data_IF_101556309603
#
_entry.id   IF_101556309603
#
_cell.length_a   1.000
_cell.length_b   1.000
_cell.length_c   1.000
_cell.angle_alpha   90.00
_cell.angle_beta   90.00
_cell.angle_gamma   90.00
#
_symmetry.space_group_name_H-M   'P 1'
#
loop_
_entity.id
_entity.type
_entity.pdbx_description
1 polymer ?
#
# COMPACT_ATOMS: atom_id res chain seq x y z
N UNK A 1 28.31 -24.45 6.36
CA UNK A 1 27.46 -23.06 5.97
C UNK A 1 26.63 -22.84 7.29
N UNK A 2 27.11 -22.96 8.16
CA UNK A 2 26.49 -22.07 9.76
C UNK A 2 26.81 -20.86 10.34
N UNK A 3 28.10 -20.14 10.08
CA UNK A 3 28.51 -19.27 11.10
C UNK A 3 28.15 -17.41 10.30
N UNK A 4 27.96 -17.13 8.54
CA UNK A 4 27.57 -16.64 8.19
C UNK A 4 26.03 -15.69 8.67
N UNK A 5 25.09 -16.90 9.09
CA UNK A 5 23.91 -16.07 8.73
C UNK A 5 23.12 -15.84 10.02
N UNK A 6 23.88 -15.62 10.84
CA UNK A 6 23.93 -15.44 12.91
C UNK A 6 24.68 -14.28 12.76
N UNK A 7 25.90 -13.94 12.42
CA UNK A 7 26.59 -12.74 12.06
C UNK A 7 25.70 -11.49 10.88
N UNK A 8 25.32 -12.17 10.17
CA UNK A 8 23.99 -11.12 9.48
C UNK A 8 22.62 -10.74 9.86
N UNK A 9 22.53 -12.02 10.68
CA UNK A 9 20.96 -11.72 11.74
C UNK A 9 21.55 -10.23 12.70
N UNK A 10 22.28 -10.28 13.25
CA UNK A 10 22.95 -9.33 14.63
C UNK A 10 23.12 -7.90 13.96
N UNK A 11 23.68 -7.81 12.64
CA UNK A 11 23.94 -7.01 11.95
C UNK A 11 22.10 -6.23 11.26
N UNK A 12 21.36 -6.81 11.15
CA UNK A 12 19.77 -6.36 10.91
C UNK A 12 19.04 -5.85 12.11
N UNK A 13 19.17 -6.72 13.21
CA UNK A 13 18.36 -6.16 14.63
C UNK A 13 18.45 -5.06 15.11
N UNK A 14 17.95 -4.52 15.63
CA UNK A 14 18.23 -3.21 16.33
C UNK A 14 19.51 -3.50 17.95
N UNK A 15 20.75 -3.25 18.26
CA UNK A 15 20.94 -3.32 18.89
C UNK A 15 20.39 -2.75 20.41
N UNK A 16 20.86 -2.74 21.64
CA UNK A 16 20.30 -2.30 23.14
C UNK A 16 20.18 -1.09 22.78
N UNK A 17 21.39 -0.38 22.39
CA UNK A 17 21.49 0.86 22.27
C UNK A 17 21.13 1.54 21.58
N UNK A 18 20.29 1.04 20.17
CA UNK A 18 19.80 1.57 19.22
C UNK A 18 17.96 1.46 19.33
N UNK A 19 17.39 0.55 20.80
CA UNK A 19 16.38 0.19 20.95
C UNK A 19 15.70 1.49 21.93
N UNK A 20 16.30 2.53 21.62
CA UNK A 20 15.64 3.91 22.99
C UNK A 20 14.67 4.74 21.74
N UNK A 21 13.85 5.10 22.62
CA UNK A 21 12.41 5.97 21.85
C UNK A 21 13.21 7.01 21.30
N UNK A 22 14.28 7.64 21.49
CA UNK A 22 14.55 8.85 20.59
C UNK A 22 15.22 8.42 19.36
N UNK A 23 15.44 7.16 18.93
CA UNK A 23 16.23 6.85 18.07
C UNK A 23 15.63 5.28 16.87
N UNK A 24 14.60 4.90 17.72
CA UNK A 24 14.12 3.92 17.21
C UNK A 24 12.63 4.23 17.15
N UNK A 25 11.46 3.30 16.00
CA UNK A 25 12.13 3.19 15.09
C UNK A 25 12.78 4.34 13.91
N UNK A 26 13.08 4.08 12.86
CA UNK A 26 14.12 5.28 12.07
C UNK A 26 13.85 4.60 10.62
N UNK A 27 13.30 5.43 9.95
CA UNK A 27 13.16 5.31 8.20
C UNK A 27 14.32 6.00 7.67
N UNK A 28 14.98 5.63 6.91
CA UNK A 28 16.09 6.27 6.09
C UNK A 28 15.93 6.69 4.30
N UNK A 29 16.28 7.42 3.73
CA UNK A 29 16.91 7.50 2.42
C UNK A 29 17.62 7.74 1.97
N UNK A 30 18.20 6.93 1.44
CA UNK A 30 19.42 6.76 0.09
C UNK A 30 19.28 7.46 -1.05
N UNK A 31 19.51 9.08 -0.73
CA UNK A 31 19.71 10.23 -1.90
C UNK A 31 20.32 9.53 -3.95
N UNK A 32 19.36 9.89 -5.01
CA UNK A 32 19.34 9.68 -6.34
C UNK A 32 20.82 10.10 -6.79
N UNK A 33 21.16 10.98 -5.96
CA UNK A 33 22.79 11.53 -5.98
C UNK A 33 23.38 10.89 -6.88
N UNK A 34 23.59 9.67 -5.63
CA UNK A 34 24.86 8.88 -6.19
C UNK A 34 24.81 8.34 -7.53
N UNK A 35 23.35 8.36 -8.22
CA UNK A 35 23.58 7.52 -9.45
C UNK A 35 23.25 8.83 -10.80
N UNK A 36 22.36 9.73 -10.30
CA UNK A 36 21.29 10.65 -11.38
C UNK A 36 21.98 12.27 -10.65
N UNK A 37 23.08 13.32 -11.79
CA UNK A 37 22.92 14.22 -11.44
C UNK A 37 22.55 15.13 -11.15
N UNK A 38 20.87 14.94 -12.30
CA UNK A 38 20.06 15.69 -12.30
C UNK A 38 18.18 14.32 -11.91
N UNK A 39 17.18 15.25 -11.55
CA UNK A 39 16.51 14.51 -11.71
C UNK A 39 14.79 15.62 -12.33
N UNK A 40 14.46 15.14 -12.98
CA UNK A 40 12.60 15.67 -13.51
C UNK A 40 11.96 15.19 -12.04
N UNK A 41 10.93 16.45 -12.23
CA UNK A 41 9.83 16.16 -11.06
C UNK A 41 8.54 16.38 -11.98
N UNK A 42 7.35 15.83 -11.52
CA UNK A 42 6.45 16.24 -11.88
C UNK A 42 5.78 17.62 -11.43
N UNK A 43 5.49 18.39 -11.99
CA UNK A 43 4.30 19.24 -11.09
C UNK A 43 3.43 19.04 -10.20
N UNK A 44 2.61 17.90 -10.44
CA UNK A 44 2.02 17.27 -9.39
C UNK A 44 2.11 15.86 -9.77
N UNK A 45 2.69 15.19 -8.51
CA UNK A 45 2.97 13.63 -8.78
C UNK A 45 1.42 12.84 -7.89
N UNK A 46 1.39 11.90 -8.77
CA UNK A 46 0.63 11.17 -8.92
C UNK A 46 0.33 10.28 -7.97
N UNK A 47 -0.97 9.59 -7.66
CA UNK A 47 -0.78 8.56 -6.07
C UNK A 47 0.57 7.18 -6.25
N UNK A 48 1.60 6.52 -5.33
CA UNK A 48 2.22 5.67 -5.70
C UNK A 48 1.33 4.52 -5.53
N UNK A 49 1.55 3.87 -7.07
CA UNK A 49 1.14 2.14 -6.90
C UNK A 49 1.92 1.32 -6.65
N UNK A 50 1.77 -0.11 -6.63
CA UNK A 50 2.56 -1.17 -6.36
C UNK A 50 2.63 -2.16 -7.34
N UNK A 51 3.98 -2.32 -8.27
CA UNK A 51 3.76 -3.70 -9.03
C UNK A 51 4.63 -4.99 -8.02
N UNK A 52 4.16 -5.78 -8.20
CA UNK A 52 4.51 -6.88 -7.21
C UNK A 52 5.24 -7.96 -8.28
N UNK A 53 6.76 -7.96 -8.41
CA UNK A 53 7.32 -8.91 -9.30
C UNK A 53 7.84 -10.52 -8.98
N UNK A 54 6.99 -11.29 -9.32
CA UNK A 54 7.27 -13.18 -9.43
C UNK A 54 8.66 -13.60 -8.90
N UNK A 55 9.08 -12.88 -7.54
CA UNK A 55 10.94 -13.42 -7.39
C UNK A 55 10.91 -14.47 -7.29
N UNK A 56 11.99 -15.20 -7.85
CA UNK A 56 12.10 -17.11 -7.67
C UNK A 56 12.63 -16.99 -6.24
N UNK A 57 11.85 -17.17 -5.30
CA UNK A 57 12.09 -17.14 -3.74
C UNK A 57 13.30 -18.47 -3.60
N UNK A 58 13.47 -19.46 -4.97
CA UNK A 58 14.22 -20.67 -4.90
C UNK A 58 15.35 -20.44 -5.99
N UNK A 59 15.76 -19.81 -6.54
CA UNK A 59 16.61 -19.42 -8.04
C UNK A 59 17.79 -18.84 -7.11
N UNK A 60 19.06 -19.61 -6.55
CA UNK A 60 20.18 -19.07 -6.23
C UNK A 60 21.20 -17.87 -7.08
N UNK A 61 21.42 -16.96 -6.55
CA UNK A 61 22.60 -16.13 -6.85
C UNK A 61 22.94 -15.30 -8.40
N UNK A 62 21.42 -16.04 -8.85
CA UNK A 62 21.38 -16.29 -10.56
C UNK A 62 21.84 -14.72 -11.28
N UNK A 63 22.82 -14.50 -12.15
CA UNK A 63 23.43 -13.40 -12.52
C UNK A 63 22.06 -12.38 -12.85
N UNK A 64 21.04 -13.26 -12.92
CA UNK A 64 19.27 -12.49 -14.15
C UNK A 64 18.77 -11.95 -12.81
N UNK A 65 18.95 -12.94 -11.65
CA UNK A 65 17.92 -11.98 -9.85
C UNK A 65 18.68 -10.79 -9.74
N UNK A 66 20.17 -10.91 -9.69
CA UNK A 66 21.02 -9.89 -9.01
C UNK A 66 20.94 -8.48 -10.01
N UNK A 67 21.03 -9.04 -11.24
CA UNK A 67 20.25 -8.17 -12.38
C UNK A 67 18.67 -7.12 -12.41
N UNK A 68 18.17 -7.95 -11.89
CA UNK A 68 16.38 -7.48 -11.94
C UNK A 68 16.20 -6.96 -10.59
N UNK A 69 17.06 -7.42 -9.55
CA UNK A 69 16.84 -6.42 -8.65
C UNK A 69 17.79 -5.04 -8.52
N UNK A 70 18.87 -5.02 -8.70
CA UNK A 70 19.66 -3.68 -9.42
C UNK A 70 18.66 -2.79 -10.23
N UNK A 71 18.13 -3.63 -10.90
CA UNK A 71 17.15 -2.33 -12.05
C UNK A 71 15.94 -2.16 -11.43
N UNK A 72 15.36 -2.80 -10.30
CA UNK A 72 14.66 -2.16 -9.43
C UNK A 72 14.64 -1.14 -8.61
N UNK A 73 16.19 -1.54 -7.73
CA UNK A 73 16.34 -0.30 -7.09
C UNK A 73 16.97 0.64 -7.82
N UNK A 74 17.36 1.17 -9.20
CA UNK A 74 17.59 2.31 -9.61
C UNK A 74 16.15 2.65 -10.03
N UNK A 75 15.25 1.75 -10.24
CA UNK A 75 14.12 2.83 -10.62
C UNK A 75 13.32 2.85 -9.41
N UNK A 76 13.24 2.19 -8.47
CA UNK A 76 12.59 3.10 -7.21
C UNK A 76 13.29 4.19 -6.96
N UNK A 77 14.73 4.28 -6.20
CA UNK A 77 15.38 5.38 -5.96
C UNK A 77 15.53 6.88 -6.77
N UNK A 78 14.79 6.16 -8.03
CA UNK A 78 14.22 7.13 -8.85
C UNK A 78 12.77 8.10 -8.83
N UNK A 79 11.83 7.87 -7.74
CA UNK A 79 10.84 8.06 -6.88
C UNK A 79 10.49 9.38 -6.88
N UNK A 80 11.77 10.57 -7.10
CA UNK A 80 11.11 12.19 -7.15
C UNK A 80 10.62 12.39 -8.92
N UNK A 81 10.99 11.50 -9.53
CA UNK A 81 10.39 11.65 -11.32
C UNK A 81 8.91 11.35 -11.11
N UNK A 82 8.26 10.31 -9.89
CA UNK A 82 6.93 9.62 -9.85
C UNK A 82 6.50 9.16 -11.31
N UNK A 83 5.32 9.62 -12.07
CA UNK A 83 5.11 9.11 -13.43
C UNK A 83 6.12 9.44 -14.10
N UNK A 84 7.05 10.02 -14.16
CA UNK A 84 8.16 10.63 -15.30
C UNK A 84 8.89 9.90 -15.21
N UNK A 85 8.85 8.52 -14.30
CA UNK A 85 10.49 7.72 -14.32
C UNK A 85 10.36 7.04 -15.47
N UNK A 86 9.37 6.49 -16.15
CA UNK A 86 9.49 5.83 -17.44
C UNK A 86 10.29 6.99 -18.65
N UNK A 87 9.81 7.78 -18.97
CA UNK A 87 10.26 8.75 -19.85
C UNK A 87 11.32 9.31 -19.67
N UNK A 88 12.03 9.40 -18.73
CA UNK A 88 13.65 10.13 -18.14
C UNK A 88 14.82 9.20 -18.32
N UNK A 89 14.08 7.42 -17.30
CA UNK A 89 14.97 6.47 -17.21
C UNK A 89 15.30 5.80 -18.73
N UNK A 90 13.79 5.18 -19.50
CA UNK A 90 14.15 4.65 -20.67
C UNK A 90 14.94 4.87 -21.70
N UNK A 91 15.47 5.90 -22.01
CA UNK A 91 16.88 6.18 -22.54
C UNK A 91 17.98 5.74 -21.95
N UNK A 92 18.30 4.80 -21.14
CA UNK A 92 19.15 3.88 -20.54
C UNK A 92 19.26 2.39 -21.42
N UNK A 93 20.09 1.79 -21.96
CA UNK A 93 20.38 0.43 -22.76
C UNK A 93 19.64 -0.36 -21.75
N UNK A 94 19.62 -0.22 -20.11
CA UNK A 94 19.63 -1.02 -18.97
C UNK A 94 18.20 -0.86 -18.71
N UNK A 95 17.30 -0.51 -19.33
CA UNK A 95 15.72 -0.40 -18.96
C UNK A 95 15.13 -1.03 -20.50
N UNK A 96 16.12 -0.86 -21.37
CA UNK A 96 15.21 -1.96 -22.46
C UNK A 96 15.48 -3.69 -22.00
N UNK A 97 16.42 -3.96 -21.34
CA UNK A 97 16.11 -4.99 -20.41
C UNK A 97 14.76 -5.35 -19.60
N UNK A 98 14.58 -3.92 -18.83
CA UNK A 98 13.92 -4.40 -17.84
C UNK A 98 12.10 -4.17 -18.51
N UNK A 99 11.94 -4.06 -19.35
CA UNK A 99 10.65 -3.66 -20.50
C UNK A 99 10.33 -4.81 -21.10
N UNK A 100 11.59 -5.86 -21.33
CA UNK A 100 11.42 -7.35 -21.72
C UNK A 100 11.39 -8.35 -20.39
N UNK A 101 11.83 -8.14 -19.21
CA UNK A 101 11.65 -8.63 -18.34
C UNK A 101 10.58 -8.80 -17.57
N UNK A 102 9.52 -7.37 -17.80
CA UNK A 102 8.39 -7.14 -17.38
C UNK A 102 7.46 -6.53 -18.10
N UNK A 103 7.11 -6.96 -18.88
CA UNK A 103 5.95 -6.59 -20.30
C UNK A 103 5.34 -5.35 -19.52
N UNK A 104 4.77 -5.47 -18.02
CA UNK A 104 3.59 -4.74 -17.68
C UNK A 104 3.81 -2.84 -17.56
N UNK A 105 5.09 -2.84 -17.53
CA UNK A 105 5.63 -1.60 -17.99
C UNK A 105 5.52 -0.53 -18.78
N UNK A 106 5.22 -1.49 -19.95
CA UNK A 106 4.81 -0.44 -20.90
C UNK A 106 3.06 0.12 -20.64
N UNK A 107 2.61 -0.79 -20.21
CA UNK A 107 0.91 -0.21 -19.84
C UNK A 107 1.46 0.82 -18.65
N UNK A 108 1.93 0.78 -17.85
CA UNK A 108 1.89 1.33 -16.27
C UNK A 108 2.86 2.32 -16.92
N UNK A 109 3.36 3.21 -17.78
CA UNK A 109 4.62 4.05 -18.19
C UNK A 109 4.20 5.13 -17.54
N UNK A 110 2.74 5.97 -17.82
CA UNK A 110 2.65 6.92 -17.00
C UNK A 110 2.48 7.44 -15.63
N UNK A 111 2.35 5.79 -14.67
CA UNK A 111 2.08 5.60 -13.64
C UNK A 111 3.27 5.76 -12.70
N UNK A 112 2.58 6.54 -11.11
CA UNK A 112 3.85 6.67 -10.33
C UNK A 112 3.66 5.18 -9.45
N UNK A 113 4.66 4.00 -10.20
CA UNK A 113 4.68 2.74 -9.70
C UNK A 113 6.12 2.29 -9.05
N UNK A 114 6.40 1.97 -7.67
CA UNK A 114 6.83 1.18 -7.24
C UNK A 114 7.36 -0.17 -7.27
N UNK A 115 8.41 -1.03 -7.43
CA UNK A 115 8.30 -1.98 -7.91
C UNK A 115 8.83 -3.12 -6.96
N UNK A 116 8.50 -4.02 -6.48
CA UNK A 116 8.47 -4.71 -5.33
C UNK A 116 8.64 -6.32 -5.60
N UNK A 117 9.76 -6.62 -4.78
CA UNK A 117 9.38 -8.39 -4.84
C UNK A 117 7.57 -8.69 -4.16
N UNK A 118 7.77 -9.90 -4.97
CA UNK A 118 6.37 -10.49 -4.40
C UNK A 118 6.81 -12.00 -3.35
N UNK A 119 7.05 -11.41 -1.98
CA UNK A 119 7.81 -12.32 -1.08
C UNK A 119 6.15 -13.02 -0.65
N UNK A 120 6.82 -14.19 0.04
CA UNK A 120 5.59 -14.57 1.47
C UNK A 120 5.51 -13.55 2.42
N UNK A 121 6.26 -12.71 3.00
CA UNK A 121 5.40 -11.56 4.18
C UNK A 121 5.88 -10.48 3.74
N UNK A 122 6.10 -10.12 2.34
CA UNK A 122 6.11 -8.63 1.95
C UNK A 122 6.18 -7.83 2.40
N UNK A 123 7.64 -7.80 3.15
CA UNK A 123 7.94 -7.22 4.62
C UNK A 123 8.63 -5.63 3.78
N UNK A 124 9.51 -5.78 2.36
CA UNK A 124 9.63 -4.54 1.64
C UNK A 124 8.60 -3.56 1.10
N UNK A 125 6.99 -4.39 0.89
CA UNK A 125 6.12 -3.67 0.67
C UNK A 125 5.74 -2.76 1.65
N UNK A 126 5.88 -3.60 3.27
CA UNK A 126 4.82 -2.88 4.48
C UNK A 126 6.09 -1.90 5.14
N UNK A 127 7.34 -1.85 4.79
CA UNK A 127 8.27 -1.20 5.69
C UNK A 127 8.11 0.27 6.00
N UNK A 128 7.33 0.99 4.70
CA UNK A 128 7.12 2.35 5.57
C UNK A 128 5.84 2.05 6.92
N UNK A 129 5.33 1.16 6.46
CA UNK A 129 3.73 1.29 7.87
C UNK A 129 4.91 0.52 9.20
N UNK A 130 6.04 -0.29 9.18
CA UNK A 130 6.79 -1.14 9.96
C UNK A 130 7.54 0.23 10.81
N UNK A 131 8.17 0.42 9.71
CA UNK A 131 8.90 1.69 10.58
C UNK A 131 8.39 2.63 11.34
N UNK A 132 6.34 2.67 11.39
CA UNK A 132 6.33 3.98 12.42
C UNK A 132 5.84 3.41 13.81
N UNK A 133 5.56 1.69 13.98
CA UNK A 133 5.87 1.10 15.28
C UNK A 133 6.41 0.93 16.18
N UNK A 134 6.51 1.86 17.46
CA UNK A 134 7.32 1.62 18.71
C UNK A 134 7.42 0.40 19.35
N UNK A 135 8.82 0.69 19.41
CA UNK A 135 9.67 -0.81 20.12
C UNK A 135 8.90 -1.60 21.36
N UNK A 136 7.93 -1.08 22.34
CA UNK A 136 7.08 -1.77 22.92
C UNK A 136 5.70 -2.39 21.85
N UNK A 137 5.69 -1.96 20.61
CA UNK A 137 4.10 -2.84 20.39
C UNK A 137 4.84 -3.81 19.20
N UNK A 138 5.83 -3.37 19.02
CA UNK A 138 6.65 -4.73 18.01
C UNK A 138 7.41 -5.93 19.15
N UNK A 139 7.70 -5.36 20.06
CA UNK A 139 7.69 -6.61 21.23
C UNK A 139 6.30 -7.48 21.81
N UNK A 140 5.92 -6.89 21.72
CA UNK A 140 4.18 -7.09 22.52
C UNK A 140 3.55 -7.88 21.07
N UNK A 141 3.77 -7.78 19.94
CA UNK A 141 3.20 -8.59 18.87
C UNK A 141 4.40 -9.50 18.25
N UNK A 142 5.57 -9.63 19.26
CA UNK A 142 6.16 -10.25 18.68
C UNK A 142 7.11 -10.38 17.20
N UNK A 143 7.27 -9.04 17.07
CA UNK A 143 8.02 -9.04 15.87
C UNK A 143 9.14 -8.12 16.13
N UNK A 144 10.14 -8.74 15.29
CA UNK A 144 11.54 -8.05 15.44
C UNK A 144 12.12 -6.83 15.16
N UNK A 145 13.07 -6.17 16.16
CA UNK A 145 13.05 -4.74 15.92
C UNK A 145 14.30 -4.53 14.77
N UNK A 146 14.14 -4.27 13.54
CA UNK A 146 15.03 -3.94 12.46
C UNK A 146 15.45 -2.87 12.31
N UNK A 147 16.78 -2.48 12.51
CA UNK A 147 17.22 -1.03 12.53
C UNK A 147 17.38 -0.82 11.08
N UNK A 148 17.75 0.86 10.52
CA UNK A 148 18.61 1.27 9.65
C UNK A 148 17.42 1.11 8.28
N UNK A 149 15.95 0.98 8.32
CA UNK A 149 15.21 0.67 7.20
C UNK A 149 15.33 2.02 6.62
N UNK A 150 15.11 1.29 5.34
CA UNK A 150 15.57 1.91 3.86
C UNK A 150 14.73 2.20 2.78
N UNK A 151 14.38 3.33 2.89
CA UNK A 151 12.97 3.72 1.52
C UNK A 151 13.64 5.21 0.71
N UNK A 152 12.95 4.47 -0.41
CA UNK A 152 12.30 3.33 -1.53
C UNK A 152 13.43 2.24 -1.28
N UNK A 153 12.85 0.60 -1.17
CA UNK A 153 13.89 -0.41 -1.62
C UNK A 153 14.95 0.08 -2.53
N UNK A 154 16.25 -0.21 -2.18
CA UNK A 154 17.38 0.77 -3.32
C UNK A 154 18.10 -0.66 -3.74
N UNK A 155 18.02 -1.63 -3.01
CA UNK A 155 18.34 -3.28 -3.30
C UNK A 155 17.39 -4.22 -2.39
N UNK A 156 16.41 -4.57 -3.18
CA UNK A 156 15.72 -5.84 -2.69
C UNK A 156 16.57 -7.02 -1.93
N UNK A 157 17.65 -7.05 -1.63
CA UNK A 157 18.53 -7.66 -0.94
C UNK A 157 18.44 -7.63 0.68
N UNK A 158 17.63 -6.56 1.12
CA UNK A 158 17.06 -6.34 2.48
C UNK A 158 16.10 -7.49 2.43
N UNK A 159 15.42 -8.33 1.62
CA UNK A 159 14.48 -9.14 1.63
C UNK A 159 14.90 -10.54 1.58
N UNK A 160 16.42 -10.75 1.29
CA UNK A 160 17.42 -11.75 1.23
C UNK A 160 18.04 -11.85 3.02
N UNK A 161 17.87 -10.89 3.25
CA UNK A 161 18.78 -10.62 4.47
C UNK A 161 18.04 -10.55 5.90
N UNK A 162 16.40 -9.72 5.94
CA UNK A 162 15.74 -9.54 6.53
C UNK A 162 14.36 -10.66 6.64
N UNK A 163 14.14 -11.26 5.78
CA UNK A 163 12.34 -12.01 5.74
C UNK A 163 12.91 -13.67 5.80
N UNK A 164 14.17 -13.83 6.19
CA UNK A 164 14.39 -15.24 6.90
C UNK A 164 14.30 -15.40 8.13
N UNK A 165 14.09 -14.23 8.79
CA UNK A 165 14.28 -14.18 10.36
C UNK A 165 12.63 -13.26 10.70
N UNK A 166 12.01 -12.75 9.91
CA UNK A 166 10.60 -12.74 10.12
C UNK A 166 9.57 -13.87 10.66
N UNK A 167 8.76 -14.17 11.33
CA UNK A 167 7.88 -14.76 11.94
C UNK A 167 6.91 -15.15 10.61
N UNK A 168 6.91 -16.69 10.81
CA UNK A 168 6.10 -16.90 9.25
C UNK A 168 4.46 -16.16 9.29
N UNK A 169 3.85 -16.54 10.71
CA UNK A 169 2.99 -15.11 10.44
C UNK A 169 2.94 -13.76 10.68
N UNK A 170 3.89 -13.37 9.95
CA UNK A 170 4.22 -11.62 9.84
C UNK A 170 3.33 -10.95 9.40
N UNK A 171 3.00 -11.15 8.20
CA UNK A 171 1.49 -10.25 7.90
C UNK A 171 0.58 -10.07 8.77
N UNK A 172 0.07 -11.05 9.38
CA UNK A 172 -0.88 -11.41 10.58
C UNK A 172 -0.33 -10.36 11.78
N UNK A 173 1.08 -10.49 12.50
CA UNK A 173 1.49 -9.88 13.16
C UNK A 173 1.33 -8.47 12.70
N UNK A 174 1.97 -7.81 12.01
CA UNK A 174 2.11 -6.63 11.34
C UNK A 174 0.70 -6.01 11.21
N UNK A 175 0.06 -6.68 10.71
CA UNK A 175 -1.64 -6.42 10.95
C UNK A 175 -2.06 -5.70 12.24
N UNK A 176 -2.09 -6.86 13.18
CA UNK A 176 -2.74 -6.14 14.25
C UNK A 176 -1.66 -5.43 15.52
N UNK A 177 -0.28 -4.73 14.96
CA UNK A 177 0.38 -4.03 15.28
C UNK A 177 -0.05 -3.07 15.47
N UNK A 178 -0.38 -2.60 13.82
CA UNK A 178 -0.46 -1.65 13.32
C UNK A 178 -1.99 -1.02 13.32
N UNK A 179 -3.00 -2.14 13.29
CA UNK A 179 -3.75 -2.05 13.95
C UNK A 179 -4.15 -0.93 15.60
N UNK A 180 -3.43 -1.55 16.28
CA UNK A 180 -3.64 -1.28 17.57
C UNK A 180 -2.14 0.24 17.71
N UNK A 181 -1.57 0.62 16.71
CA UNK A 181 -0.87 1.81 16.35
C UNK A 181 -1.53 3.00 15.69
N UNK A 182 -3.16 2.88 14.73
CA UNK A 182 -3.79 3.80 14.30
C UNK A 182 -4.84 3.88 14.86
N UNK A 183 -5.33 2.56 15.34
CA UNK A 183 -7.02 2.75 16.19
C UNK A 183 -7.23 4.00 16.63
N UNK A 184 -6.08 4.23 17.99
CA UNK A 184 -6.44 5.71 19.08
C UNK A 184 -6.65 7.03 17.65
N UNK A 185 -6.01 7.23 16.26
CA UNK A 185 -6.46 8.11 15.23
C UNK A 185 -7.62 8.10 14.51
N UNK A 186 -8.36 6.85 14.80
CA UNK A 186 -9.36 6.23 14.02
C UNK A 186 -10.68 6.43 14.64
N UNK A 187 -10.43 5.83 16.12
CA UNK A 187 -11.54 5.79 17.30
C UNK A 187 -11.15 5.84 18.67
N UNK A 188 -10.64 7.02 18.90
CA UNK A 188 -10.31 7.10 20.56
C UNK A 188 -11.12 7.11 21.25
N UNK A 189 -12.35 7.06 21.10
CA UNK A 189 -13.45 6.68 21.95
C UNK A 189 -13.64 5.23 22.95
N UNK A 190 -13.27 4.31 21.86
CA UNK A 190 -13.49 2.88 22.55
C UNK A 190 -12.30 2.22 22.30
N UNK A 191 -12.32 1.16 23.05
CA UNK A 191 -10.69 0.14 22.75
C UNK A 191 -11.61 -0.83 21.30
N UNK A 192 -10.59 -0.90 20.51
CA UNK A 192 -10.87 -1.82 19.29
C UNK A 192 -11.73 -3.48 20.09
N UNK A 193 -11.28 -4.06 21.15
CA UNK A 193 -12.08 -4.86 21.63
C UNK A 193 -13.43 -5.05 22.09
N UNK A 194 -13.92 -3.42 22.24
CA UNK A 194 -15.60 -3.17 22.21
C UNK A 194 -16.60 -3.94 21.07
N UNK A 195 -15.51 -4.04 19.49
CA UNK A 195 -16.29 -4.19 18.68
C UNK A 195 -16.14 -5.74 17.78
N UNK A 196 -16.78 -6.33 17.85
CA UNK A 196 -16.96 -7.26 17.01
C UNK A 196 -15.33 -7.42 15.85
N UNK A 197 -15.71 -8.62 15.63
CA UNK A 197 -14.41 -8.77 14.16
C UNK A 197 -14.52 -8.08 12.85
N UNK A 198 -15.67 -8.14 12.66
CA UNK A 198 -16.13 -7.72 11.16
C UNK A 198 -16.95 -6.47 11.45
N UNK A 199 -16.83 -5.77 11.98
CA UNK A 199 -16.91 -3.83 12.50
C UNK A 199 -16.05 -3.45 10.92
N UNK A 200 -16.61 -2.83 10.46
CA UNK A 200 -15.91 -2.41 9.45
C UNK A 200 -14.67 -1.45 9.60
N UNK A 201 -14.82 -0.45 11.05
CA UNK A 201 -13.56 0.57 11.64
C UNK A 201 -11.82 -0.78 11.61
N UNK A 202 -12.66 -1.42 12.58
CA UNK A 202 -11.67 -2.63 12.71
C UNK A 202 -10.84 -3.09 11.52
N UNK A 203 -11.63 -3.69 10.70
CA UNK A 203 -11.48 -4.56 9.03
C UNK A 203 -10.48 -3.23 8.56
N UNK A 204 -10.87 -2.18 8.43
CA UNK A 204 -10.03 -0.82 8.15
C UNK A 204 -8.96 -0.64 8.61
N UNK A 205 -8.48 -0.80 9.93
CA UNK A 205 -7.39 -0.51 10.83
C UNK A 205 -6.30 -2.03 10.31
N UNK A 206 -7.41 -3.12 10.36
CA UNK A 206 -6.36 -4.11 9.85
C UNK A 206 -5.85 -3.92 8.45
N UNK A 207 -6.24 -3.58 7.69
CA UNK A 207 -6.16 -3.42 6.17
C UNK A 207 -4.80 -2.37 5.68
N UNK A 208 -3.13 -3.53 5.90
CA UNK A 208 -2.35 -3.10 5.73
C UNK A 208 -2.10 -2.41 4.15
N UNK A 209 -2.75 -2.70 3.08
CA UNK A 209 -2.99 -2.66 1.93
C UNK A 209 -3.57 -0.99 1.38
N UNK A 210 -4.56 -0.58 2.22
CA UNK A 210 -5.26 0.63 2.40
C UNK A 210 -4.39 1.56 3.01
N UNK A 211 -3.72 1.28 4.01
CA UNK A 211 -2.69 2.57 4.55
C UNK A 211 -1.55 2.90 3.52
N UNK A 212 -1.07 1.56 2.89
CA UNK A 212 0.44 1.84 2.17
C UNK A 212 0.62 2.76 1.45
N UNK A 213 -0.10 3.08 0.59
CA UNK A 213 -0.20 4.06 -0.40
C UNK A 213 0.10 5.57 0.37
N UNK A 214 -0.77 6.07 1.42
CA UNK A 214 -1.17 6.98 2.28
C UNK A 214 0.96 7.41 3.02
N UNK A 215 1.17 6.12 3.68
CA UNK A 215 2.61 5.92 4.36
C UNK A 215 3.59 6.13 3.26
N UNK A 216 3.66 6.02 2.47
CA UNK A 216 4.21 6.01 0.93
C UNK A 216 4.53 7.73 0.80
N UNK A 217 3.09 8.33 0.67
CA UNK A 217 3.15 9.61 0.42
C UNK A 217 3.33 10.69 1.21
N UNK A 218 3.65 10.21 2.59
CA UNK A 218 4.10 11.21 4.07
C UNK A 218 5.88 10.86 4.03
N UNK A 219 6.27 10.15 3.55
CA UNK A 219 7.44 9.79 3.07
C UNK A 219 7.84 10.43 2.05
N UNK A 220 7.31 10.56 0.72
CA UNK A 220 7.85 11.69 -0.21
C UNK A 220 7.37 12.84 0.20
N UNK A 221 6.20 13.23 0.37
CA UNK A 221 6.40 14.11 1.28
C UNK A 221 7.35 15.35 2.20
N UNK A 222 7.70 14.61 3.15
CA UNK A 222 8.95 14.95 4.05
C UNK A 222 10.52 15.07 3.19
N UNK A 223 10.32 13.87 2.58
CA UNK A 223 12.10 14.25 1.77
C UNK A 223 11.59 14.57 0.51
N UNK A 224 10.50 15.49 0.38
CA UNK A 224 10.18 16.93 -0.71
C UNK A 224 10.85 18.10 -0.25
N UNK A 225 10.90 18.06 1.20
CA UNK A 225 11.44 19.32 1.61
C UNK A 225 12.61 19.07 1.92
N UNK A 226 13.70 17.81 1.82
CA UNK A 226 14.72 18.50 1.45
C UNK A 226 15.68 18.68 0.67
N UNK A 227 16.48 19.35 1.17
CA UNK A 227 17.47 20.51 0.13
C UNK A 227 18.12 19.99 -1.14
N UNK A 228 18.18 19.94 -1.88
CA UNK A 228 18.70 19.96 -3.06
C UNK A 228 20.37 19.62 -2.91
N UNK A 229 21.27 18.64 -3.90
CA UNK A 229 22.54 18.13 -3.13
C UNK A 229 23.39 19.42 -4.53
N UNK A 230 23.84 20.15 -3.45
CA UNK A 230 24.89 21.40 -4.07
C UNK A 230 25.55 21.55 -5.86
N UNK A 231 25.34 22.07 -6.38
CA UNK A 231 25.91 22.22 -7.52
C UNK A 231 27.83 22.93 -7.54
N UNK A 232 28.08 21.37 -7.69
CA UNK A 232 29.57 21.95 -7.34
C UNK A 232 30.61 22.32 -8.54
N UNK A 233 30.54 22.30 -10.08
CA UNK A 233 30.77 22.63 -10.74
C UNK A 233 30.22 23.76 -11.46
N UNK A 234 30.90 24.69 -12.64
CA UNK A 234 30.35 25.65 -13.32
C UNK A 234 29.43 25.16 -14.71
N UNK A 235 29.90 24.01 -14.43
CA UNK A 235 29.70 22.80 -15.78
C UNK A 235 28.17 22.29 -15.46
N UNK A 236 28.01 21.89 -13.88
CA UNK A 236 26.83 21.77 -13.63
C UNK A 236 25.77 22.58 -13.58
N UNK A 237 25.87 23.79 -13.26
CA UNK A 237 24.84 25.31 -13.38
C UNK A 237 24.87 25.06 -15.04
N UNK A 238 26.18 25.23 -16.11
CA UNK A 238 25.40 24.98 -17.57
C UNK A 238 24.47 24.24 -17.96
N UNK A 239 24.80 22.58 -17.58
CA UNK A 239 23.83 21.56 -17.85
C UNK A 239 22.92 21.82 -17.56
N UNK A 240 22.71 21.97 -16.29
CA UNK A 240 21.26 22.48 -15.55
C UNK A 240 20.51 23.54 -16.16
N UNK A 241 20.84 24.78 -16.60
CA UNK A 241 20.13 25.93 -17.21
C UNK A 241 19.83 25.12 -19.29
N UNK A 242 20.42 24.56 -19.37
CA UNK A 242 20.58 23.95 -21.05
C UNK A 242 18.98 22.91 -20.48
N UNK A 243 19.06 22.05 -19.39
CA UNK A 243 17.96 21.02 -18.88
C UNK A 243 16.70 21.27 -18.83
N UNK A 244 16.91 22.57 -18.35
CA UNK A 244 15.58 23.55 -18.16
C UNK A 244 14.70 24.40 -18.83
N UNK A 245 15.67 24.84 -20.02
CA UNK A 245 15.68 25.31 -20.88
C UNK A 245 14.31 24.76 -21.92
N UNK A 246 14.77 23.78 -21.90
CA UNK A 246 14.23 22.27 -22.85
C UNK A 246 12.94 21.48 -22.28
N UNK A 247 12.76 21.87 -21.11
CA UNK A 247 11.75 20.91 -20.18
C UNK A 247 10.29 21.44 -20.20
N UNK A 248 9.63 20.88 -20.68
CA UNK A 248 8.12 21.43 -20.73
C UNK A 248 7.88 22.34 -19.66
N UNK A 249 7.37 23.37 -18.76
CA UNK A 249 7.21 24.01 -17.47
C UNK A 249 6.29 23.92 -17.01
N UNK A 250 4.65 23.23 -18.17
CA UNK A 250 4.08 23.22 -17.61
C UNK A 250 3.48 20.92 -17.26
N UNK A 251 4.99 20.48 -17.42
CA UNK A 251 4.74 19.34 -16.69
C UNK A 251 5.56 18.96 -16.02
N UNK A 252 6.51 19.70 -15.99
CA UNK A 252 7.61 19.10 -15.04
C UNK A 252 8.76 20.40 -14.44
N UNK A 253 9.40 20.16 -13.52
CA UNK A 253 10.48 20.79 -13.19
C UNK A 253 12.16 19.86 -12.94
N UNK A 254 13.16 20.60 -13.18
CA UNK A 254 14.40 19.85 -13.34
C UNK A 254 15.00 20.47 -12.03
N UNK A 255 15.79 20.00 -11.32
CA UNK A 255 16.93 20.06 -10.52
C UNK A 255 17.87 19.27 -10.05
N UNK A 256 18.79 19.28 -9.47
CA UNK A 256 19.25 18.49 -8.73
C UNK A 256 18.38 17.58 -7.71
N UNK A 257 19.21 16.35 -7.74
CA UNK A 257 18.32 15.32 -7.21
C UNK A 257 18.50 15.78 -5.85
N UNK A 258 17.30 15.12 -4.42
CA UNK A 258 17.69 15.81 -3.27
C UNK A 258 18.23 15.49 -2.13
N UNK A 259 19.01 15.88 -1.81
CA UNK A 259 19.72 14.70 0.03
C UNK A 259 18.99 13.90 0.82
N UNK A 260 19.49 12.88 0.59
CA UNK A 260 18.74 11.56 1.97
C UNK A 260 18.89 12.04 3.15
N UNK A 261 18.88 11.05 3.67
CA UNK A 261 18.92 11.02 5.16
C UNK A 261 17.23 10.41 5.58
N UNK A 262 17.16 11.06 7.20
CA UNK A 262 16.14 10.34 8.00
C UNK A 262 15.13 10.99 6.98
N UNK A 263 13.88 10.27 7.05
CA UNK A 263 12.59 10.83 6.75
C UNK A 263 11.71 10.58 8.25
N UNK A 264 11.88 10.14 8.83
CA UNK A 264 12.00 10.02 10.44
C UNK A 264 12.99 9.42 11.36
N UNK A 265 12.84 9.59 12.56
CA UNK A 265 13.72 9.21 13.73
C UNK A 265 12.80 9.26 15.27
N UNK A 266 13.10 8.07 15.87
CA UNK A 266 12.28 7.88 16.99
C UNK A 266 11.00 7.45 16.86
N UNK A 267 10.46 7.59 18.27
CA UNK A 267 9.30 7.10 18.29
C UNK A 267 8.02 8.43 18.15
N UNK A 268 8.44 9.71 18.44
CA UNK A 268 7.92 10.78 18.19
C UNK A 268 7.48 11.22 16.88
N UNK A 269 8.94 11.35 16.19
CA UNK A 269 8.61 11.70 14.44
C UNK A 269 7.76 10.60 13.85
N UNK A 270 7.65 9.56 14.72
CA UNK A 270 7.12 8.39 13.54
C UNK A 270 5.68 8.62 14.09
N UNK A 271 5.28 8.72 15.35
CA UNK A 271 3.88 9.27 15.23
C UNK A 271 3.11 10.58 14.62
N UNK A 272 4.37 11.62 14.00
CA UNK A 272 3.97 12.37 13.53
C UNK A 272 3.24 12.02 12.48
N UNK A 273 4.79 10.98 11.44
CA UNK A 273 3.96 10.54 10.24
C UNK A 273 2.75 9.70 10.38
N UNK A 274 2.65 9.03 11.31
CA UNK A 274 1.13 8.16 11.77
C UNK A 274 0.13 9.37 11.52
N UNK A 275 0.34 10.40 12.24
CA UNK A 275 -1.27 11.39 12.10
C UNK A 275 -1.00 11.83 10.68
N UNK A 276 0.39 12.59 10.08
CA UNK A 276 -0.14 12.62 8.57
C UNK A 276 -0.21 11.74 7.50
N UNK A 277 -0.04 10.60 7.73
CA UNK A 277 -0.58 9.22 7.09
C UNK A 277 -2.30 9.44 6.94
N UNK A 278 -3.00 9.72 8.14
CA UNK A 278 -4.17 9.30 8.30
C UNK A 278 -4.84 10.91 8.13
N UNK A 279 -4.31 11.86 7.97
CA UNK A 279 -4.61 13.59 7.73
C UNK A 279 -4.32 13.29 5.97
N UNK A 280 -3.77 12.88 5.01
CA UNK A 280 -3.36 12.09 3.94
C UNK A 280 -4.69 11.18 3.10
N UNK A 281 -4.38 10.14 4.04
CA UNK A 281 -6.05 9.06 3.76
C UNK A 281 -7.17 10.10 3.72
N UNK A 282 -7.57 11.30 5.03
CA UNK A 282 -8.66 11.91 4.57
C UNK A 282 -8.88 12.79 3.60
N UNK A 283 -7.47 13.66 3.19
CA UNK A 283 -7.95 14.07 1.58
C UNK A 283 -7.69 13.64 0.94
N UNK A 284 -7.75 12.12 0.55
CA UNK A 284 -7.23 11.29 -0.67
C UNK A 284 -8.65 10.65 -0.66
N UNK A 285 -9.49 10.03 -0.14
CA UNK A 285 -9.85 8.94 0.24
C UNK A 285 -11.32 9.11 1.11
N UNK A 286 -11.36 10.41 1.64
CA UNK A 286 -12.62 10.84 2.47
C UNK A 286 -12.49 9.69 3.52
N UNK A 287 -11.50 9.35 4.16
CA UNK A 287 -11.46 8.68 5.48
C UNK A 287 -12.24 9.43 6.76
N UNK A 288 -12.65 10.33 7.26
CA UNK A 288 -13.32 10.79 8.59
C UNK A 288 -14.76 11.00 8.17
N UNK A 289 -14.85 10.93 6.64
CA UNK A 289 -16.41 10.85 6.21
C UNK A 289 -16.65 9.29 6.20
N UNK A 290 -16.00 8.53 5.58
CA UNK A 290 -15.89 7.59 5.52
C UNK A 290 -16.56 6.69 7.12
N UNK A 291 -15.18 7.20 8.36
CA UNK A 291 -15.14 6.84 9.66
C UNK A 291 -16.98 7.01 10.43
N UNK A 292 -17.46 8.64 9.95
CA UNK A 292 -18.52 8.76 10.73
C UNK A 292 -19.80 8.44 10.05
N UNK A 293 -19.81 7.81 8.66
CA UNK A 293 -20.58 6.79 8.05
C UNK A 293 -20.77 5.49 8.58
N UNK A 294 -19.55 5.07 8.99
CA UNK A 294 -19.65 3.88 9.65
C UNK A 294 -20.11 4.01 11.32
N UNK A 295 -19.80 4.87 12.29
CA UNK A 295 -20.44 5.18 13.54
C UNK A 295 -21.62 5.22 12.98
N UNK A 296 -22.19 6.19 12.48
CA UNK A 296 -23.61 6.44 11.97
C UNK A 296 -24.19 5.55 12.01
N UNK A 297 -24.23 4.40 11.45
CA UNK A 297 -24.63 3.15 11.02
C UNK A 297 -24.64 1.83 11.47
N UNK A 298 -24.05 1.63 12.70
CA UNK A 298 -23.38 0.58 13.25
C UNK A 298 -24.97 -0.46 13.66
N UNK A 299 -24.47 -1.44 13.64
CA UNK A 299 -25.69 -2.56 14.07
C UNK A 299 -25.30 -2.44 15.48
N UNK A 300 -26.03 -4.16 16.20
CA UNK A 300 -25.73 -4.51 17.41
C UNK A 300 -24.72 -5.81 17.22
N UNK A 301 -24.46 -6.45 15.68
CA UNK A 301 -23.39 -7.78 15.34
C UNK A 301 -22.54 -6.31 15.41
N UNK A 302 -22.15 -5.29 15.37
CA UNK A 302 -20.62 -4.76 15.40
C UNK A 302 -20.16 -4.47 17.00
N UNK A 303 -20.97 -4.92 17.47
CA UNK A 303 -20.44 -5.15 19.01
C UNK A 303 -20.23 -6.18 19.85
N UNK A 304 -19.13 -6.37 20.08
CA UNK A 304 -19.02 -7.12 21.16
C UNK A 304 -19.49 -7.19 22.29
N UNK A 305 -19.33 -8.46 23.51
CA UNK A 305 -20.35 -8.63 24.63
C UNK A 305 -19.46 -7.61 25.88
N UNK A 306 -18.54 -6.43 25.12
CA UNK A 306 -17.93 -6.29 26.48
C UNK A 306 -18.18 -4.51 26.40
N UNK A 307 -18.61 -3.93 27.50
CA UNK A 307 -19.16 -2.71 27.65
C UNK A 307 -18.25 -1.93 27.10
N UNK A 308 -18.97 -0.39 26.22
CA UNK A 308 -17.80 0.54 25.50
C UNK A 308 -18.94 1.49 25.45
N UNK A 309 -18.46 2.54 25.53
CA UNK A 309 -19.12 4.50 25.44
C UNK A 309 -19.84 4.06 23.91
N UNK A 310 -19.36 3.48 23.06
CA UNK A 310 -19.69 3.39 21.63
C UNK A 310 -21.03 2.52 21.67
N UNK A 311 -20.89 1.42 22.49
CA UNK A 311 -22.12 0.61 22.67
C UNK A 311 -23.21 0.53 23.27
N UNK A 312 -22.90 1.90 24.75
CA UNK A 312 -23.76 2.39 25.15
C UNK A 312 -24.78 3.65 24.98
N UNK A 313 -23.90 4.49 23.53
CA UNK A 313 -24.69 5.48 22.73
C UNK A 313 -25.13 4.79 21.56
N UNK A 314 -24.94 3.81 21.37
CA UNK A 314 -25.61 3.14 19.98
C UNK A 314 -26.97 2.30 20.72
N UNK A 315 -27.30 2.14 21.88
CA UNK A 315 -28.17 1.35 22.70
C UNK A 315 -29.20 2.70 23.28
N UNK A 316 -28.42 3.82 23.62
CA UNK A 316 -29.25 4.91 24.08
C UNK A 316 -30.13 5.62 22.94
N UNK A 317 -29.50 5.30 21.67
CA UNK A 317 -30.02 5.77 20.28
C UNK A 317 -30.99 5.01 19.86
N UNK A 318 -31.12 3.60 20.27
CA UNK A 318 -31.78 3.03 19.64
C UNK A 318 -33.21 3.15 20.47
N UNK A 319 -32.38 3.09 21.88
CA UNK A 319 -33.98 2.80 23.05
C UNK A 319 -34.80 4.38 23.23
N UNK A 320 -34.51 5.40 22.29
CA UNK A 320 -35.18 6.55 22.35
C UNK A 320 -36.48 6.68 21.11
N UNK A 321 -37.72 6.65 21.74
CA UNK A 321 -38.65 6.41 21.66
C UNK A 321 -39.52 7.13 20.44
N UNK A 322 -38.44 7.91 19.53
CA UNK A 322 -38.84 8.50 18.73
C UNK A 322 -37.72 8.52 17.29
N UNK A 323 -37.17 6.94 17.36
CA UNK A 323 -36.10 6.98 16.40
C UNK A 323 -36.62 6.87 14.33
N UNK A 324 -37.25 7.41 14.03
CA UNK A 324 -37.56 7.01 12.47
C UNK A 324 -36.65 6.77 12.00
N UNK A 325 -35.90 5.44 11.26
CA UNK A 325 -34.47 4.82 10.22
C UNK A 325 -35.24 5.86 9.19
N UNK A 326 -33.97 6.48 9.18
CA UNK A 326 -33.76 7.56 7.70
C UNK A 326 -32.85 7.10 7.15
N UNK A 327 -32.70 6.13 6.04
CA UNK A 327 -31.73 5.60 5.04
C UNK A 327 -31.38 6.94 4.56
N UNK A 328 -30.16 6.94 4.60
CA UNK A 328 -29.13 8.14 3.92
C UNK A 328 -28.27 7.25 2.77
N UNK A 329 -28.34 7.89 1.31
CA UNK A 329 -27.59 6.88 0.41
C UNK A 329 -26.18 8.32 0.51
N UNK A 330 -25.20 7.67 0.71
CA UNK A 330 -23.88 8.34 0.36
C UNK A 330 -23.32 7.74 -0.87
N UNK A 331 -23.42 8.98 -1.46
CA UNK A 331 -22.47 8.72 -2.98
C UNK A 331 -21.05 9.20 -2.83
N UNK A 332 -20.30 7.44 -2.84
CA UNK A 332 -19.25 7.61 -2.60
C UNK A 332 -19.20 7.92 -4.09
N UNK A 333 -18.32 9.91 -4.38
CA UNK A 333 -17.38 9.99 -5.26
C UNK A 333 -16.62 9.19 -5.50
N UNK A 334 -15.99 9.34 -7.11
CA UNK A 334 -15.17 8.41 -7.96
C UNK A 334 -14.26 7.72 -6.65
N UNK A 335 -13.96 6.56 -5.73
CA UNK A 335 -13.19 6.31 -4.74
C UNK A 335 -12.56 5.74 -5.98
N UNK A 336 -10.81 6.37 -6.46
CA UNK A 336 -10.34 5.64 -7.51
C UNK A 336 -10.02 4.39 -6.78
N UNK A 337 -10.36 3.24 -6.97
CA UNK A 337 -10.31 2.10 -6.70
C UNK A 337 -8.65 1.57 -6.37
N UNK A 338 -8.39 1.21 -4.72
CA UNK A 338 -7.92 0.75 -4.41
C UNK A 338 -7.05 -0.93 -5.14
N UNK A 339 -6.15 -0.77 -5.84
CA UNK A 339 -5.77 -1.93 -6.65
C UNK A 339 -5.17 -3.05 -5.71
N UNK A 340 -5.80 -4.01 -4.94
CA UNK A 340 -4.51 -5.03 -4.65
C UNK A 340 -3.91 -6.03 -5.24
N UNK A 341 -2.82 -6.15 -4.50
CA UNK A 341 -1.91 -7.40 -5.67
C UNK A 341 -2.68 -8.38 -6.52
N UNK A 342 -3.78 -9.16 -6.23
CA UNK A 342 -4.65 -9.66 -6.45
C UNK A 342 -5.64 -9.48 -7.21
N UNK A 343 -5.81 -8.09 -7.47
CA UNK A 343 -6.85 -7.69 -8.66
C UNK A 343 -6.27 -7.97 -9.91
N UNK A 344 -6.89 -8.90 -10.18
CA UNK A 344 -6.79 -9.28 -11.97
C UNK A 344 -7.37 -8.05 -13.04
N UNK A 345 -6.51 -7.14 -13.93
CA UNK A 345 -6.64 -5.98 -14.29
C UNK A 345 -7.03 -6.87 -15.89
N UNK A 346 -8.42 -6.81 -16.24
CA UNK A 346 -8.18 -7.01 -17.55
C UNK A 346 -8.93 -5.67 -18.41
N UNK A 347 -8.61 -5.37 -19.16
CA UNK A 347 -9.01 -4.45 -20.56
C UNK A 347 -9.31 -2.85 -19.85
N UNK A 348 -8.43 -2.41 -19.04
CA UNK A 348 -8.80 -1.05 -18.73
C UNK A 348 -9.95 -1.31 -17.31
N UNK A 349 -10.12 -2.65 -17.23
CA UNK A 349 -11.38 -2.31 -15.86
C UNK A 349 -10.80 -3.38 -15.19
N UNK A 350 -10.88 -2.84 -13.46
CA UNK A 350 -10.36 -4.24 -12.13
C UNK A 350 -11.74 -4.72 -11.78
N UNK A 351 -11.63 -6.25 -11.97
CA UNK A 351 -13.28 -6.94 -11.42
C UNK A 351 -13.69 -6.67 -10.31
N UNK A 352 -12.99 -5.97 -9.30
CA UNK A 352 -13.12 -5.61 -7.61
C UNK A 352 -14.42 -4.48 -8.23
N UNK A 353 -14.61 -3.47 -9.32
CA UNK A 353 -15.32 -2.56 -9.55
C UNK A 353 -16.91 -3.55 -9.89
N UNK A 354 -16.65 -4.64 -10.73
CA UNK A 354 -17.53 -5.48 -10.73
C UNK A 354 -18.38 -6.08 -10.06
N UNK A 355 -17.57 -6.63 -9.36
CA UNK A 355 -18.19 -7.51 -8.03
C UNK A 355 -18.82 -6.70 -7.08
N UNK A 356 -18.68 -5.01 -6.85
CA UNK A 356 -19.08 -4.34 -5.76
C UNK A 356 -20.33 -3.78 -6.20
N UNK A 357 -20.77 -4.29 -7.55
CA UNK A 357 -22.55 -3.93 -8.12
C UNK A 357 -23.15 -5.34 -8.12
N UNK A 358 -22.71 -6.18 -8.00
CA UNK A 358 -22.95 -7.86 -7.80
C UNK A 358 -23.92 -7.72 -6.43
N UNK A 359 -24.96 -8.15 -6.43
CA UNK A 359 -25.93 -8.95 -5.22
C UNK A 359 -25.51 -10.33 -5.07
N UNK A 360 -25.18 -10.43 -3.17
CA UNK A 360 -25.11 -11.57 -2.81
C UNK A 360 -24.92 -13.25 -3.39
N UNK A 361 -26.42 -13.12 -4.66
CA UNK A 361 -26.56 -14.39 -5.28
C UNK A 361 -26.00 -14.12 -6.62
N UNK A 362 -25.51 -13.24 -7.19
CA UNK A 362 -24.93 -12.84 -8.06
C UNK A 362 -22.88 -12.75 -8.19
N UNK A 363 -23.00 -13.00 -6.79
CA UNK A 363 -21.37 -12.93 -6.65
C UNK A 363 -21.12 -14.52 -6.09
N UNK A 364 -21.73 -14.77 -5.54
CA UNK A 364 -21.90 -16.73 -5.14
C UNK A 364 -21.71 -17.31 -6.95
N UNK A 365 -22.43 -17.14 -7.74
CA UNK A 365 -22.79 -17.69 -8.91
C UNK A 365 -21.21 -17.36 -9.52
N UNK A 366 -20.79 -16.00 -9.87
CA UNK A 366 -19.37 -15.64 -10.17
C UNK A 366 -18.59 -16.58 -10.09
N UNK A 367 -18.34 -16.83 -8.56
CA UNK A 367 -17.39 -17.63 -7.71
C UNK A 367 -17.89 -19.15 -8.51
N UNK A 368 -19.26 -19.61 -8.50
CA UNK A 368 -19.40 -20.75 -8.70
C UNK A 368 -18.91 -21.30 -9.82
N UNK A 369 -18.92 -20.06 -11.13
CA UNK A 369 -18.57 -20.45 -12.42
C UNK A 369 -16.84 -20.37 -12.91
N UNK A 370 -16.30 -19.79 -11.76
CA UNK A 370 -14.64 -19.58 -11.84
C UNK A 370 -13.91 -20.31 -11.24
N UNK A 371 -14.94 -20.83 -10.13
CA UNK A 371 -13.45 -21.99 -9.29
C UNK A 371 -13.95 -23.79 -9.68
N UNK A 372 -15.42 -23.92 -10.06
CA UNK A 372 -16.32 -25.46 -9.82
C UNK A 372 -16.89 -25.67 -10.87
N UNK A 373 -17.93 -25.08 -11.44
CA UNK A 373 -19.05 -25.00 -12.27
C UNK A 373 -18.47 -25.21 -13.98
N UNK A 374 -18.85 -26.07 -14.70
CA UNK A 374 -18.71 -26.53 -16.28
C UNK A 374 -19.96 -25.59 -16.84
N UNK A 375 -21.29 -25.81 -16.37
CA UNK A 375 -22.84 -25.41 -17.23
C UNK A 375 -23.44 -25.22 -16.17
N UNK A 376 -25.00 -24.45 -16.44
CA UNK A 376 -25.20 -23.94 -15.89
C UNK A 376 -26.28 -24.75 -14.67
N UNK A 377 -26.31 -26.52 -14.94
CA UNK A 377 -27.03 -27.39 -14.61
C UNK A 377 -25.85 -27.64 -13.30
N UNK A 378 -25.04 -27.37 -13.43
CA UNK A 378 -24.34 -28.06 -12.17
C UNK A 378 -23.98 -26.53 -11.10
N UNK A 379 -24.25 -25.44 -11.74
CA UNK A 379 -24.26 -24.21 -11.09
C UNK A 379 -25.34 -24.17 -10.45
N UNK A 380 -26.75 -24.21 -10.85
CA UNK A 380 -27.88 -24.28 -9.95
C UNK A 380 -28.19 -25.25 -9.17
N UNK A 381 -27.80 -26.49 -9.56
CA UNK A 381 -27.42 -27.61 -7.99
C UNK A 381 -26.24 -27.12 -7.35
N UNK A 382 -25.32 -26.68 -7.75
CA UNK A 382 -24.21 -26.27 -6.29
C UNK A 382 -25.15 -24.84 -5.44
N UNK A 383 -25.88 -24.20 -6.17
CA UNK A 383 -26.43 -22.87 -5.40
C UNK A 383 -27.64 -23.50 -4.77
N UNK A 384 -28.43 -24.76 -4.86
CA UNK A 384 -29.43 -25.44 -3.95
C UNK A 384 -30.34 -24.62 -5.06
N UNK A 385 -30.14 -24.62 -6.24
CA UNK A 385 -31.62 -24.46 -6.90
C UNK A 385 -32.65 -25.35 -7.34
N UNK A 386 -33.57 -25.53 -7.44
CA UNK A 386 -34.23 -26.54 -8.18
C UNK A 386 -33.93 -26.76 -9.82
N UNK A 387 -34.05 -25.70 -10.69
CA UNK A 387 -33.75 -25.81 -12.15
C UNK A 387 -32.71 -24.70 -12.36
N UNK A 388 -32.15 -24.57 -13.19
CA UNK A 388 -31.25 -23.75 -14.22
C UNK A 388 -31.97 -22.30 -14.46
N UNK A 389 -32.81 -21.82 -14.01
CA UNK A 389 -33.70 -20.84 -15.07
C UNK A 389 -33.55 -19.72 -14.22
N UNK A 390 -33.31 -19.90 -12.62
CA UNK A 390 -32.45 -18.59 -11.68
C UNK A 390 -31.07 -18.19 -11.90
N UNK A 391 -30.70 -19.83 -12.55
CA UNK A 391 -28.90 -18.66 -12.87
C UNK A 391 -28.54 -18.55 -13.97
N UNK A 392 -29.76 -18.92 -14.92
CA UNK A 392 -29.78 -18.53 -16.17
C UNK A 392 -30.23 -16.41 -16.01
N UNK A 393 -30.99 -16.48 -15.34
CA UNK A 393 -31.92 -15.39 -15.31
C UNK A 393 -30.87 -14.01 -14.45
N UNK A 394 -30.14 -14.52 -13.17
CA UNK A 394 -29.09 -13.75 -12.76
C UNK A 394 -27.85 -13.88 -13.56
N UNK A 395 -27.11 -14.42 -14.51
CA UNK A 395 -26.39 -14.43 -15.32
C UNK A 395 -26.62 -13.33 -16.52
N UNK A 396 -28.00 -13.41 -17.04
CA UNK A 396 -28.10 -12.31 -17.72
C UNK A 396 -28.24 -10.86 -17.04
N UNK A 397 -28.85 -10.48 -15.70
CA UNK A 397 -28.61 -9.40 -15.10
C UNK A 397 -27.33 -9.44 -15.14
N UNK A 398 -26.24 -10.13 -14.62
CA UNK A 398 -24.89 -9.73 -14.50
C UNK A 398 -24.07 -9.09 -15.89
N UNK A 399 -24.60 -10.39 -16.88
CA UNK A 399 -24.10 -9.61 -18.61
C UNK A 399 -24.40 -8.19 -18.55
N UNK A 400 -25.52 -7.77 -18.36
CA UNK A 400 -26.53 -6.47 -18.23
C UNK A 400 -25.26 -5.31 -17.89
N UNK A 401 -25.08 -5.76 -16.26
CA UNK A 401 -24.10 -4.83 -16.05
C UNK A 401 -23.44 -4.49 -15.94
N UNK A 402 -22.43 -5.70 -16.83
CA UNK A 402 -21.37 -5.99 -17.35
C UNK A 402 -21.14 -4.94 -17.78
N UNK A 403 -21.84 -5.21 -19.26
CA UNK A 403 -21.97 -4.05 -20.38
C UNK A 403 -22.42 -2.76 -19.83
N UNK A 404 -23.01 -2.16 -19.14
CA UNK A 404 -23.23 -1.07 -18.63
C UNK A 404 -22.23 -0.32 -18.17
N UNK A 405 -20.96 -1.22 -17.50
CA UNK A 405 -20.13 -0.86 -17.43
C UNK A 405 -18.67 -0.67 -17.97
N UNK A 406 -18.57 -1.30 -19.12
CA UNK A 406 -17.58 -1.73 -19.88
C UNK A 406 -18.30 -0.60 -21.56
N UNK A 407 -19.31 -0.57 -21.92
CA UNK A 407 -20.09 0.64 -22.74
C UNK A 407 -19.66 1.77 -22.46
N UNK A 408 -19.17 1.74 -21.12
CA UNK A 408 -19.27 3.59 -20.24
C UNK A 408 -17.40 3.42 -20.72
#
# INVERSE_FOLDING_TARGET
>A
MSDVSEVEYLNKIATEEERNPATYPELYNLSAAFLYRFMARPLERSRPEFLYLPFLQNAPRSKTILELTGLMGEWNMAWEQGQLRSQTIFYRKEWSRLKRKVPLLKELQNRNVYLLPNTEKRFNAYLPLFSMLPLSLLERYGLPPIRKMVWPTVAPLDWYHVEPFLPDDFQERLSRAFAAHVWPLIDSGSSPRAFSKDEPLRLLAHNLDFWLPHAVRVAEARLSQNYFVELETEKDRQDLAEIQANVPKDEATVDRCRQGGHIWLGEAEAREATSEMVEIADKSDQLKSLIDAIRSNRVEEDFSEVWSYAREDFERKLHRKRSRVRIKFVELSEAENIIGPESEIHERSCWQDFFAILDEKELQLVVCLTKSATNLSEAARLLGYANHAPVSKALARIRKKARDILDN
#
